data_IF_278264123681
#
_entry.id   IF_278264123681
#
_cell.length_a   1.000
_cell.length_b   1.000
_cell.length_c   1.000
_cell.angle_alpha   90.00
_cell.angle_beta   90.00
_cell.angle_gamma   90.00
#
_symmetry.space_group_name_H-M   'P 1'
#
loop_
_entity.id
_entity.type
_entity.pdbx_description
1 polymer ?
#
# COMPACT_ATOMS: atom_id res chain seq x y z
N UNK A 1 -91.86 -34.22 -3.68
CA UNK A 1 -90.42 -33.47 -3.74
C UNK A 1 -89.74 -33.82 -3.35
N UNK A 2 -88.62 -34.19 -4.58
CA UNK A 2 -87.46 -35.14 -4.22
C UNK A 2 -86.13 -33.66 -4.07
N UNK A 3 -85.52 -34.08 -3.32
CA UNK A 3 -84.12 -33.36 -2.44
C UNK A 3 -83.10 -33.81 -3.43
N UNK A 4 -82.09 -33.07 -3.60
CA UNK A 4 -81.03 -33.27 -4.78
C UNK A 4 -80.22 -32.89 -3.51
N UNK A 5 -79.60 -33.77 -3.41
CA UNK A 5 -77.94 -33.62 -2.54
C UNK A 5 -76.64 -33.67 -3.29
N UNK A 6 -76.49 -32.40 -3.81
CA UNK A 6 -74.88 -31.63 -4.25
C UNK A 6 -73.84 -32.19 -3.74
N UNK A 7 -72.85 -33.15 -3.62
CA UNK A 7 -71.73 -33.38 -2.92
C UNK A 7 -70.75 -32.88 -3.58
N UNK A 8 -70.08 -31.78 -3.34
CA UNK A 8 -68.97 -30.66 -3.76
C UNK A 8 -67.86 -31.78 -3.31
N UNK A 9 -67.08 -31.58 -4.50
CA UNK A 9 -65.84 -32.79 -4.58
C UNK A 9 -65.24 -31.38 -4.08
N UNK A 10 -64.36 -31.44 -2.87
CA UNK A 10 -63.21 -30.55 -2.83
C UNK A 10 -61.45 -31.37 -3.07
N UNK A 11 -61.30 -30.71 -4.43
CA UNK A 11 -59.93 -31.62 -4.65
C UNK A 11 -58.93 -30.89 -4.17
N UNK A 12 -58.10 -31.49 -3.52
CA UNK A 12 -57.15 -30.97 -3.00
C UNK A 12 -56.02 -30.98 -3.41
N UNK A 13 -55.24 -29.64 -4.25
CA UNK A 13 -53.92 -29.69 -4.88
C UNK A 13 -53.27 -29.50 -3.96
N UNK A 14 -52.24 -30.73 -3.83
CA UNK A 14 -50.95 -30.83 -2.94
C UNK A 14 -50.00 -30.01 -3.68
N UNK A 15 -49.94 -28.98 -3.31
CA UNK A 15 -48.99 -28.13 -3.74
C UNK A 15 -47.17 -28.92 -3.20
N UNK A 16 -47.03 -29.81 -3.54
CA UNK A 16 -45.27 -30.24 -3.11
C UNK A 16 -44.95 -29.33 -3.04
N UNK A 17 -43.72 -28.79 -2.09
CA UNK A 17 -43.06 -27.92 -2.07
C UNK A 17 -41.31 -28.04 -3.13
N UNK A 18 -41.40 -27.35 -3.88
CA UNK A 18 -40.48 -27.17 -5.27
C UNK A 18 -39.11 -27.08 -4.34
N UNK A 19 -38.68 -27.60 -3.78
CA UNK A 19 -37.34 -27.10 -3.18
C UNK A 19 -36.51 -26.35 -4.29
N UNK A 20 -36.51 -24.96 -3.88
CA UNK A 20 -35.68 -24.18 -5.00
C UNK A 20 -34.38 -23.78 -4.31
N UNK A 21 -33.51 -25.48 -5.03
CA UNK A 21 -32.02 -25.09 -4.95
C UNK A 21 -31.33 -24.19 -5.00
N UNK A 22 -30.71 -23.64 -3.83
CA UNK A 22 -29.88 -22.28 -3.71
C UNK A 22 -28.69 -22.46 -4.98
N UNK A 23 -28.99 -21.70 -6.10
CA UNK A 23 -27.93 -21.27 -7.01
C UNK A 23 -26.64 -20.88 -6.42
N UNK A 24 -25.86 -21.26 -6.76
CA UNK A 24 -24.27 -21.14 -6.96
C UNK A 24 -24.08 -19.97 -7.66
N UNK A 25 -23.13 -19.22 -6.61
CA UNK A 25 -22.36 -18.19 -7.49
C UNK A 25 -21.90 -18.10 -8.65
N UNK A 26 -22.00 -18.92 -9.31
CA UNK A 26 -21.31 -19.31 -10.85
C UNK A 26 -21.40 -21.21 -10.84
N UNK A 27 -21.99 -21.59 -12.06
CA UNK A 27 -21.76 -22.87 -12.20
C UNK A 27 -21.58 -23.12 -13.57
N UNK A 28 -21.22 -24.37 -13.88
CA UNK A 28 -21.13 -25.08 -15.54
C UNK A 28 -21.62 -26.42 -15.09
N UNK A 29 -22.88 -26.50 -16.28
CA UNK A 29 -23.48 -27.63 -16.19
C UNK A 29 -23.09 -28.79 -17.63
N UNK A 30 -22.51 -30.05 -16.98
CA UNK A 30 -21.79 -30.80 -18.06
C UNK A 30 -23.03 -32.06 -18.58
N UNK A 31 -23.30 -32.03 -19.57
CA UNK A 31 -24.20 -32.80 -20.53
C UNK A 31 -23.45 -34.19 -21.35
N UNK A 32 -23.49 -35.37 -20.14
CA UNK A 32 -22.86 -36.59 -20.98
C UNK A 32 -24.06 -37.38 -22.06
N UNK A 33 -23.70 -37.44 -22.71
CA UNK A 33 -24.63 -38.21 -24.11
C UNK A 33 -24.36 -39.12 -24.93
N UNK A 34 -25.33 -40.00 -25.24
CA UNK A 34 -25.23 -40.78 -26.44
C UNK A 34 -26.53 -41.65 -26.79
N UNK A 35 -26.92 -41.24 -28.04
CA UNK A 35 -28.40 -41.46 -28.25
C UNK A 35 -29.37 -41.05 -27.21
N UNK A 36 -30.47 -41.80 -26.85
CA UNK A 36 -31.53 -41.41 -25.78
C UNK A 36 -30.53 -41.31 -23.97
N UNK A 37 -29.32 -42.29 -23.91
CA UNK A 37 -29.20 -41.83 -22.57
C UNK A 37 -27.93 -40.53 -22.36
N UNK A 38 -28.45 -40.20 -21.23
CA UNK A 38 -27.42 -39.13 -20.85
C UNK A 38 -27.44 -39.14 -18.97
N UNK A 39 -26.23 -37.96 -18.75
CA UNK A 39 -26.41 -38.10 -17.51
C UNK A 39 -25.75 -36.46 -17.52
N UNK A 40 -26.19 -35.88 -16.80
CA UNK A 40 -25.91 -34.19 -16.04
C UNK A 40 -25.05 -34.25 -15.24
N UNK A 41 -24.05 -33.65 -15.05
CA UNK A 41 -22.95 -32.95 -13.97
C UNK A 41 -23.45 -31.41 -13.67
N UNK A 42 -23.34 -30.93 -12.62
CA UNK A 42 -22.82 -29.21 -11.89
C UNK A 42 -21.65 -29.40 -11.32
N UNK A 43 -20.82 -28.52 -11.55
CA UNK A 43 -19.75 -27.99 -10.63
C UNK A 43 -19.86 -26.34 -11.00
N UNK A 44 -19.41 -26.04 -9.42
CA UNK A 44 -19.39 -24.81 -9.15
C UNK A 44 -19.16 -23.89 -8.16
N UNK A 45 -18.97 -22.79 -7.68
CA UNK A 45 -18.65 -21.94 -6.60
C UNK A 45 -19.64 -21.22 -5.80
N UNK A 46 -19.31 -21.05 -4.95
CA UNK A 46 -20.58 -19.78 -3.95
C UNK A 46 -19.73 -19.59 -2.39
N UNK A 47 -19.95 -18.82 -2.02
CA UNK A 47 -19.55 -18.01 -0.64
C UNK A 47 -19.63 -19.07 0.40
N UNK A 48 -20.97 -19.87 0.39
CA UNK A 48 -21.30 -20.07 1.68
C UNK A 48 -21.51 -22.05 1.42
N UNK A 49 -20.52 -22.40 0.49
CA UNK A 49 -19.98 -23.56 0.27
C UNK A 49 -18.25 -23.55 0.76
N UNK A 50 -18.05 -25.41 0.98
CA UNK A 50 -17.04 -25.67 1.38
C UNK A 50 -16.05 -26.45 0.46
N UNK A 51 -15.25 -27.17 0.24
CA UNK A 51 -14.35 -27.95 -0.23
C UNK A 51 -14.94 -29.39 0.45
N UNK A 52 -15.55 -29.28 1.34
CA UNK A 52 -16.19 -30.57 1.97
C UNK A 52 -17.52 -30.70 1.66
N UNK A 53 -18.18 -32.13 2.29
CA UNK A 53 -19.54 -32.42 1.90
C UNK A 53 -20.63 -31.71 2.74
N UNK A 54 -21.58 -30.97 2.33
CA UNK A 54 -22.42 -30.10 2.77
C UNK A 54 -24.07 -30.51 2.03
N UNK A 55 -24.47 -31.07 2.79
CA UNK A 55 -26.43 -31.51 2.15
C UNK A 55 -27.04 -30.26 1.09
N UNK A 56 -26.51 -29.09 1.44
CA UNK A 56 -26.83 -28.02 0.59
C UNK A 56 -26.46 -28.04 -0.89
N UNK A 57 -24.83 -28.21 -1.18
CA UNK A 57 -24.56 -28.10 -2.27
C UNK A 57 -24.52 -29.34 -3.15
N UNK A 58 -24.25 -30.67 -2.37
CA UNK A 58 -23.86 -31.93 -2.89
C UNK A 58 -24.93 -32.55 -3.18
N UNK A 59 -25.09 -33.45 -4.63
CA UNK A 59 -26.19 -34.06 -4.59
C UNK A 59 -26.16 -35.17 -5.17
N UNK A 60 -26.65 -36.15 -4.43
CA UNK A 60 -26.12 -37.45 -4.56
C UNK A 60 -26.09 -38.04 -5.94
N UNK A 61 -25.45 -39.17 -6.30
CA UNK A 61 -26.00 -39.45 -7.87
C UNK A 61 -26.44 -41.15 -7.88
N UNK A 62 -27.53 -41.07 -8.64
CA UNK A 62 -28.19 -42.81 -8.54
C UNK A 62 -27.48 -43.09 -9.67
N UNK A 63 -26.77 -43.96 -9.59
CA UNK A 63 -25.62 -44.15 -11.16
C UNK A 63 -27.16 -45.63 -11.48
N UNK A 64 -27.32 -45.42 -13.04
CA UNK A 64 -28.01 -46.32 -13.57
C UNK A 64 -28.50 -45.82 -14.99
N UNK A 65 -28.82 -47.09 -15.99
CA UNK A 65 -28.40 -46.76 -17.46
C UNK A 65 -27.22 -47.05 -17.92
N UNK A 66 -26.53 -47.12 -19.77
CA UNK A 66 -25.76 -47.09 -20.17
C UNK A 66 -24.89 -46.28 -20.25
N UNK A 67 -25.21 -45.03 -19.38
CA UNK A 67 -23.87 -43.83 -19.38
C UNK A 67 -24.33 -43.36 -17.97
N UNK A 68 -23.35 -43.20 -17.23
CA UNK A 68 -23.25 -42.87 -15.44
C UNK A 68 -22.06 -41.31 -16.14
N UNK A 69 -22.30 -40.84 -15.41
CA UNK A 69 -21.31 -39.61 -15.30
C UNK A 69 -21.29 -39.18 -13.92
N UNK A 70 -20.27 -39.19 -13.01
CA UNK A 70 -20.09 -38.63 -11.46
C UNK A 70 -19.15 -37.98 -11.55
N UNK A 71 -18.91 -37.32 -10.19
CA UNK A 71 -17.96 -36.54 -9.63
C UNK A 71 -17.71 -38.28 -8.38
N UNK A 72 -16.64 -38.67 -8.08
CA UNK A 72 -16.56 -39.34 -6.66
C UNK A 72 -15.68 -39.02 -5.91
N UNK A 73 -16.20 -38.79 -4.42
CA UNK A 73 -15.92 -38.72 -3.45
C UNK A 73 -15.89 -39.63 -2.27
N UNK A 74 -15.06 -40.66 -1.94
CA UNK A 74 -14.73 -41.74 -1.18
C UNK A 74 -14.92 -41.16 -0.12
N UNK A 75 -14.55 -39.98 0.37
CA UNK A 75 -14.14 -39.21 1.69
C UNK A 75 -15.60 -38.60 2.28
N UNK A 76 -16.57 -38.31 1.60
CA UNK A 76 -18.04 -37.89 2.21
C UNK A 76 -18.73 -38.82 2.80
N UNK A 77 -18.86 -40.36 2.99
CA UNK A 77 -19.65 -41.14 3.82
C UNK A 77 -21.00 -41.57 3.43
N UNK A 78 -21.50 -40.89 3.34
CA UNK A 78 -23.18 -40.52 2.64
C UNK A 78 -23.58 -40.84 1.70
N UNK A 79 -23.33 -40.72 0.02
CA UNK A 79 -23.19 -41.26 -0.72
C UNK A 79 -21.72 -41.08 -1.58
N UNK A 80 -21.57 -41.89 -2.52
CA UNK A 80 -19.83 -42.17 -2.70
C UNK A 80 -19.75 -41.77 -4.16
N UNK A 81 -20.80 -41.10 -4.89
CA UNK A 81 -20.95 -40.54 -6.13
C UNK A 81 -21.94 -39.24 -5.95
N UNK A 82 -21.81 -37.92 -7.04
CA UNK A 82 -22.30 -37.14 -7.08
C UNK A 82 -22.63 -36.37 -8.46
N UNK A 83 -23.80 -35.86 -8.79
CA UNK A 83 -24.26 -34.91 -9.89
C UNK A 83 -23.77 -33.63 -10.14
N UNK A 84 -23.70 -32.92 -8.67
CA UNK A 84 -23.23 -31.65 -7.80
C UNK A 84 -22.26 -32.04 -7.23
N UNK A 85 -21.37 -30.97 -7.63
CA UNK A 85 -20.17 -30.89 -6.58
C UNK A 85 -20.14 -28.92 -6.44
N UNK A 86 -20.26 -28.51 -5.57
CA UNK A 86 -20.34 -27.08 -5.42
C UNK A 86 -18.97 -26.63 -4.15
N UNK A 87 -18.35 -25.73 -4.82
CA UNK A 87 -16.90 -25.84 -3.45
C UNK A 87 -17.04 -24.35 -3.60
N UNK A 88 -16.11 -23.89 -2.29
CA UNK A 88 -15.80 -22.36 -2.25
C UNK A 88 -15.42 -21.61 -3.55
N UNK A 89 -15.21 -20.40 -3.39
CA UNK A 89 -15.43 -19.19 -4.12
C UNK A 89 -13.57 -19.10 -4.31
N UNK A 90 -12.64 -19.74 -3.85
CA UNK A 90 -11.31 -19.28 -3.57
C UNK A 90 -10.87 -20.02 -4.99
N UNK A 91 -9.71 -19.62 -5.96
CA UNK A 91 -9.21 -20.38 -6.49
C UNK A 91 -7.62 -20.99 -6.95
N UNK A 92 -7.36 -21.95 -7.59
CA UNK A 92 -8.00 -22.36 -8.44
C UNK A 92 -8.29 -23.57 -7.44
N UNK A 93 -9.49 -24.03 -8.81
CA UNK A 93 -10.15 -25.43 -7.83
C UNK A 93 -10.02 -26.58 -8.95
N UNK A 94 -9.85 -27.76 -9.19
CA UNK A 94 -10.38 -29.09 -9.99
C UNK A 94 -11.01 -29.72 -9.38
N UNK A 95 -12.07 -30.22 -10.55
CA UNK A 95 -13.43 -31.10 -10.83
C UNK A 95 -12.70 -32.33 -11.42
N UNK A 96 -12.41 -33.65 -10.79
CA UNK A 96 -12.22 -34.99 -11.36
C UNK A 96 -13.69 -35.66 -11.50
N UNK A 97 -14.22 -36.04 -12.62
CA UNK A 97 -15.63 -36.82 -12.81
C UNK A 97 -15.26 -38.00 -13.71
N UNK A 98 -15.95 -38.70 -13.87
CA UNK A 98 -15.63 -40.28 -14.29
C UNK A 98 -17.01 -40.28 -15.12
N UNK A 99 -16.99 -40.87 -16.40
CA UNK A 99 -17.90 -41.36 -17.67
C UNK A 99 -17.65 -42.44 -17.50
N UNK A 100 -18.50 -43.60 -17.26
CA UNK A 100 -18.50 -44.89 -17.78
C UNK A 100 -19.49 -45.34 -19.22
N UNK A 101 -19.20 -46.24 -19.84
CA UNK A 101 -20.49 -46.35 -20.94
C UNK A 101 -20.15 -47.49 -20.96
N UNK A 102 -21.29 -48.19 -21.57
CA UNK A 102 -21.43 -49.54 -21.76
C UNK A 102 -21.90 -49.27 -23.82
N UNK A 103 -21.64 -48.48 -24.20
CA UNK A 103 -21.92 -48.30 -25.91
C UNK A 103 -19.85 -48.28 -26.12
N UNK A 104 -19.33 -49.26 -26.52
CA UNK A 104 -17.77 -49.29 -26.64
C UNK A 104 -17.78 -49.11 -28.35
N UNK A 105 -17.12 -48.22 -28.72
CA UNK A 105 -16.78 -48.06 -30.13
C UNK A 105 -17.58 -46.97 -30.15
N UNK A 106 -18.28 -46.25 -29.14
CA UNK A 106 -19.24 -44.98 -29.93
C UNK A 106 -18.78 -44.28 -29.49
N UNK A 107 -19.49 -43.05 -30.28
CA UNK A 107 -18.77 -41.42 -29.75
C UNK A 107 -20.14 -40.24 -28.66
N UNK A 108 -18.94 -40.60 -27.69
CA UNK A 108 -19.84 -39.92 -26.75
C UNK A 108 -19.49 -38.84 -26.46
N UNK A 109 -20.47 -37.69 -26.58
CA UNK A 109 -20.43 -36.30 -26.64
C UNK A 109 -20.64 -35.64 -24.95
N UNK A 110 -19.80 -34.52 -24.68
CA UNK A 110 -19.82 -33.65 -23.96
C UNK A 110 -20.46 -32.37 -24.04
N UNK A 111 -21.24 -32.01 -23.66
CA UNK A 111 -22.21 -30.50 -23.90
C UNK A 111 -21.85 -29.74 -22.89
N UNK A 112 -21.95 -28.60 -22.75
CA UNK A 112 -21.84 -27.80 -21.28
C UNK A 112 -22.73 -26.28 -21.59
N UNK A 113 -23.39 -25.61 -20.45
CA UNK A 113 -23.66 -24.72 -20.29
C UNK A 113 -22.75 -23.86 -19.35
N UNK A 114 -22.93 -22.62 -19.29
CA UNK A 114 -21.88 -21.83 -18.18
C UNK A 114 -22.88 -20.53 -17.65
N UNK A 115 -23.52 -20.72 -16.24
CA UNK A 115 -23.91 -19.85 -15.90
C UNK A 115 -23.31 -19.17 -14.74
N UNK A 116 -23.36 -17.72 -15.05
CA UNK A 116 -22.70 -16.41 -14.08
C UNK A 116 -21.42 -16.80 -13.77
N UNK A 117 -20.18 -17.31 -14.64
CA UNK A 117 -19.03 -17.48 -15.02
C UNK A 117 -18.01 -16.19 -15.27
N UNK A 118 -17.77 -15.49 -14.10
CA UNK A 118 -17.25 -14.20 -14.01
C UNK A 118 -16.28 -14.24 -15.09
N UNK A 119 -15.93 -13.26 -16.04
CA UNK A 119 -14.96 -12.92 -16.83
C UNK A 119 -13.45 -13.46 -16.53
N UNK A 120 -12.99 -13.26 -15.10
CA UNK A 120 -11.79 -13.16 -14.32
C UNK A 120 -11.85 -14.42 -14.45
N UNK A 121 -12.82 -15.91 -14.15
CA UNK A 121 -12.50 -16.99 -13.90
C UNK A 121 -12.46 -18.02 -15.33
N UNK A 122 -11.21 -18.32 -15.27
CA UNK A 122 -11.26 -19.08 -16.88
C UNK A 122 -11.30 -20.80 -16.28
N UNK A 123 -12.21 -21.36 -17.31
CA UNK A 123 -12.71 -22.84 -17.21
C UNK A 123 -12.14 -23.54 -18.55
N UNK A 124 -11.21 -24.79 -17.89
CA UNK A 124 -11.00 -25.75 -18.85
C UNK A 124 -11.11 -27.18 -18.49
N UNK A 125 -11.77 -27.96 -19.77
CA UNK A 125 -11.95 -29.36 -19.49
C UNK A 125 -10.57 -30.11 -19.71
N UNK A 126 -10.15 -30.62 -19.09
CA UNK A 126 -8.84 -31.84 -19.61
C UNK A 126 -9.16 -33.35 -19.98
N UNK A 127 -8.74 -33.60 -20.96
CA UNK A 127 -8.90 -35.24 -20.98
C UNK A 127 -8.10 -35.52 -20.80
N UNK A 128 -7.67 -36.47 -19.37
CA UNK A 128 -6.33 -37.15 -18.68
C UNK A 128 -5.63 -38.34 -19.24
N UNK A 129 -6.49 -38.74 -20.25
CA UNK A 129 -6.02 -39.82 -21.05
C UNK A 129 -5.67 -39.21 -22.27
N UNK A 130 -5.38 -37.97 -22.90
CA UNK A 130 -4.84 -37.70 -23.60
C UNK A 130 -4.27 -36.68 -23.73
N UNK A 131 -4.35 -35.60 -22.56
CA UNK A 131 -3.58 -34.79 -22.16
C UNK A 131 -3.86 -33.27 -22.61
N UNK A 132 -5.57 -33.56 -22.98
CA UNK A 132 -5.86 -32.70 -23.89
C UNK A 132 -6.68 -31.76 -23.09
N UNK A 133 -6.49 -29.99 -23.68
CA UNK A 133 -7.02 -29.27 -23.22
C UNK A 133 -7.96 -28.35 -23.53
N UNK A 134 -9.29 -27.97 -23.40
CA UNK A 134 -10.07 -27.78 -23.69
C UNK A 134 -10.64 -26.43 -23.15
N UNK A 135 -10.65 -24.80 -23.62
CA UNK A 135 -11.10 -24.38 -23.54
C UNK A 135 -13.11 -23.62 -23.60
N UNK A 136 -13.41 -24.38 -22.01
CA UNK A 136 -14.53 -24.35 -21.94
C UNK A 136 -15.64 -23.23 -21.98
N UNK A 137 -14.89 -21.75 -22.47
CA UNK A 137 -15.43 -20.12 -22.64
C UNK A 137 -15.87 -20.60 -24.25
N UNK A 138 -14.46 -20.90 -24.99
CA UNK A 138 -14.22 -20.75 -26.48
C UNK A 138 -15.05 -22.06 -27.44
N UNK A 139 -15.21 -23.08 -26.72
CA UNK A 139 -15.87 -24.34 -27.60
C UNK A 139 -17.19 -24.38 -26.01
N UNK A 140 -18.52 -25.53 -26.34
CA UNK A 140 -19.61 -25.34 -26.01
C UNK A 140 -19.29 -27.24 -25.68
N UNK A 141 -18.68 -28.09 -26.48
CA UNK A 141 -18.98 -29.25 -26.46
C UNK A 141 -17.50 -29.73 -26.82
N UNK A 142 -17.25 -31.32 -25.77
CA UNK A 142 -16.10 -32.22 -26.71
C UNK A 142 -16.90 -33.51 -27.08
N UNK A 143 -16.38 -34.07 -28.14
CA UNK A 143 -16.70 -35.30 -28.18
C UNK A 143 -15.36 -36.45 -28.04
N UNK A 144 -15.71 -37.96 -27.84
CA UNK A 144 -14.32 -39.04 -28.02
C UNK A 144 -15.02 -40.32 -28.11
N UNK A 145 -14.20 -40.97 -28.72
CA UNK A 145 -14.59 -42.38 -29.19
C UNK A 145 -14.36 -43.52 -27.78
N UNK A 146 -15.41 -43.75 -27.24
CA UNK A 146 -15.45 -44.75 -25.77
C UNK A 146 -14.83 -46.48 -26.23
N UNK A 147 -13.55 -46.33 -25.95
CA UNK A 147 -12.51 -47.58 -26.52
C UNK A 147 -12.96 -48.57 -25.31
N UNK A 148 -13.65 -48.41 -24.13
CA UNK A 148 -13.59 -49.04 -23.40
C UNK A 148 -15.14 -49.48 -22.31
N UNK A 149 -15.68 -50.28 -21.52
CA UNK A 149 -16.29 -50.12 -20.64
C UNK A 149 -16.57 -49.24 -19.26
N UNK A 150 -14.91 -49.37 -19.12
CA UNK A 150 -14.74 -49.12 -18.11
C UNK A 150 -14.23 -47.05 -17.96
N UNK A 151 -14.34 -46.87 -16.63
CA UNK A 151 -14.64 -45.32 -16.82
C UNK A 151 -13.73 -44.24 -17.27
N UNK A 152 -13.28 -43.41 -17.73
CA UNK A 152 -12.66 -42.49 -18.92
C UNK A 152 -13.20 -41.28 -17.37
N UNK A 153 -11.86 -41.00 -17.14
CA UNK A 153 -11.54 -39.76 -16.05
C UNK A 153 -11.03 -38.19 -16.72
N UNK A 154 -11.90 -37.29 -16.65
CA UNK A 154 -11.62 -35.74 -17.03
C UNK A 154 -11.28 -34.96 -15.54
N UNK A 155 -10.66 -33.86 -15.84
CA UNK A 155 -10.54 -33.02 -14.98
C UNK A 155 -11.37 -31.28 -15.44
N UNK A 156 -12.42 -31.15 -15.07
CA UNK A 156 -12.07 -29.12 -15.21
C UNK A 156 -11.57 -28.33 -14.42
N UNK A 157 -10.78 -27.81 -14.41
CA UNK A 157 -9.61 -27.04 -13.80
C UNK A 157 -10.27 -25.36 -13.76
N UNK A 158 -10.72 -24.83 -13.39
CA UNK A 158 -10.82 -23.60 -12.58
C UNK A 158 -9.90 -22.67 -12.32
N UNK A 159 -9.34 -21.65 -12.83
CA UNK A 159 -8.47 -20.81 -12.65
C UNK A 159 -7.98 -18.90 -12.06
N UNK A 160 -8.07 -18.01 -11.96
CA UNK A 160 -8.38 -16.96 -11.70
C UNK A 160 -8.89 -16.49 -10.40
N UNK A 161 -9.51 -15.56 -10.11
CA UNK A 161 -10.29 -14.78 -9.28
C UNK A 161 -11.67 -14.28 -9.17
N UNK A 162 -12.61 -14.03 -8.27
CA UNK A 162 -13.76 -13.18 -8.51
C UNK A 162 -13.22 -12.33 -7.81
N UNK A 163 -14.13 -10.86 -8.32
CA UNK A 163 -13.83 -9.52 -7.90
C UNK A 163 -14.82 -9.40 -6.60
N UNK A 164 -14.11 -8.63 -5.57
CA UNK A 164 -14.21 -8.42 -4.33
C UNK A 164 -14.48 -9.40 -3.64
N UNK A 165 -13.73 -10.52 -3.81
CA UNK A 165 -13.08 -11.58 -2.74
C UNK A 165 -12.13 -12.20 -2.82
N UNK A 166 -11.15 -11.64 -1.76
CA UNK A 166 -9.56 -11.93 -1.81
C UNK A 166 -9.74 -12.93 -1.09
N UNK A 167 -9.10 -13.84 -1.43
CA UNK A 167 -8.41 -15.55 -0.72
C UNK A 167 -8.13 -14.96 0.76
N UNK A 168 -8.53 -16.05 1.53
CA UNK A 168 -8.44 -15.83 3.05
C UNK A 168 -6.97 -15.76 3.02
N UNK A 169 -5.78 -14.78 3.87
CA UNK A 169 -4.39 -15.48 4.39
C UNK A 169 -4.57 -16.74 4.52
N UNK A 170 -3.34 -17.47 4.01
CA UNK A 170 -3.04 -18.90 4.61
C UNK A 170 -3.57 -18.63 6.21
N UNK A 171 -3.94 -19.78 5.97
CA UNK A 171 -3.94 -20.30 7.74
C UNK A 171 -2.76 -20.22 8.74
N UNK A 172 -1.52 -20.38 8.21
CA UNK A 172 -0.01 -20.44 8.50
C UNK A 172 0.93 -19.40 7.79
N UNK A 173 0.24 -18.36 7.80
CA UNK A 173 0.82 -17.15 7.60
C UNK A 173 2.02 -16.96 8.81
N UNK A 174 3.27 -16.84 8.51
CA UNK A 174 4.02 -16.47 9.92
C UNK A 174 4.93 -15.41 9.42
N UNK A 175 4.73 -14.95 8.46
CA UNK A 175 5.75 -14.59 7.82
C UNK A 175 5.65 -12.41 8.27
N UNK A 176 6.28 -11.81 9.09
CA UNK A 176 6.13 -10.81 8.98
C UNK A 176 6.50 -9.77 8.56
N UNK A 177 5.19 -8.83 8.36
CA UNK A 177 5.43 -7.24 7.19
C UNK A 177 6.66 -6.63 7.29
N UNK A 178 7.17 -6.52 6.13
CA UNK A 178 8.41 -4.98 6.63
C UNK A 178 7.84 -3.89 6.52
N UNK A 179 7.97 -2.57 7.04
CA UNK A 179 7.58 -1.43 7.29
C UNK A 179 8.75 -0.16 6.57
N UNK A 180 8.47 0.68 6.09
CA UNK A 180 9.56 1.50 5.35
C UNK A 180 8.49 3.05 5.59
N UNK A 181 9.55 4.04 5.70
CA UNK A 181 9.01 5.14 5.81
C UNK A 181 9.01 5.99 4.16
N UNK A 182 8.60 6.65 4.00
CA UNK A 182 8.65 7.19 2.32
C UNK A 182 9.03 8.66 2.26
N UNK A 183 8.21 9.54 3.31
CA UNK A 183 8.57 10.88 3.23
C UNK A 183 10.17 11.15 4.25
N UNK A 184 10.61 11.54 3.29
CA UNK A 184 12.43 11.72 3.45
C UNK A 184 12.36 12.93 4.51
N UNK A 185 12.77 12.72 5.91
CA UNK A 185 12.67 14.21 6.78
C UNK A 185 13.87 14.74 6.68
N UNK A 186 14.17 16.28 7.34
CA UNK A 186 15.27 16.71 7.25
C UNK A 186 15.73 16.26 8.54
N UNK A 187 17.08 16.86 9.16
CA UNK A 187 17.56 16.26 10.54
C UNK A 187 17.07 17.31 11.04
N UNK A 188 16.95 18.39 10.72
CA UNK A 188 16.44 19.76 11.90
C UNK A 188 15.94 20.46 11.18
N UNK A 189 14.21 20.65 12.10
CA UNK A 189 13.11 21.39 11.46
C UNK A 189 12.96 23.15 12.61
N UNK A 190 12.72 23.98 11.66
CA UNK A 190 12.07 24.95 12.45
C UNK A 190 10.96 25.77 12.59
N UNK A 191 10.42 24.34 12.52
CA UNK A 191 8.07 24.63 12.70
C UNK A 191 7.86 23.23 13.51
N UNK A 192 7.13 23.30 14.45
CA UNK A 192 6.39 22.04 15.24
C UNK A 192 5.73 21.23 14.83
N UNK A 193 5.27 21.55 13.40
CA UNK A 193 4.37 20.14 12.94
C UNK A 193 4.84 19.61 11.63
N UNK A 194 4.63 18.31 11.72
CA UNK A 194 5.38 17.22 10.56
C UNK A 194 4.50 16.33 10.19
N UNK A 195 4.53 16.23 8.35
CA UNK A 195 3.61 14.89 8.22
C UNK A 195 4.82 13.62 7.26
N UNK A 196 4.33 12.61 7.99
CA UNK A 196 5.25 11.71 7.98
C UNK A 196 4.09 10.38 7.30
N UNK A 197 4.70 10.19 6.01
CA UNK A 197 4.10 8.71 4.89
C UNK A 197 4.71 7.30 5.14
N UNK A 198 3.99 6.67 5.00
CA UNK A 198 4.79 4.92 5.27
C UNK A 198 4.19 3.99 4.27
N UNK A 199 4.77 3.38 4.23
CA UNK A 199 4.28 1.97 3.10
C UNK A 199 5.23 0.30 3.98
N UNK A 200 4.29 -0.41 3.74
CA UNK A 200 4.70 -1.73 4.18
C UNK A 200 4.54 -2.90 3.19
N UNK A 201 5.56 -3.91 3.19
CA UNK A 201 5.40 -5.12 2.06
C UNK A 201 4.94 -6.56 2.55
N UNK A 202 4.58 -6.79 2.90
CA UNK A 202 4.24 -8.38 3.18
C UNK A 202 4.36 -9.65 1.62
N UNK A 203 4.49 -11.11 2.27
CA UNK A 203 4.06 -12.03 1.18
C UNK A 203 3.24 -13.01 0.79
N UNK A 204 2.19 -12.62 1.78
CA UNK A 204 0.77 -12.62 1.13
C UNK A 204 -0.18 -11.28 1.47
N UNK A 205 0.25 -10.86 2.75
CA UNK A 205 -0.90 -9.18 2.71
C UNK A 205 -0.70 -8.18 1.71
N UNK A 206 -1.66 -7.99 0.91
CA UNK A 206 -1.25 -6.93 0.31
C UNK A 206 -1.33 -5.51 0.57
N UNK A 207 -0.64 -4.20 0.20
CA UNK A 207 -0.07 -3.08 1.00
C UNK A 207 -1.09 -2.51 1.39
N UNK A 208 -2.14 -2.28 0.60
CA UNK A 208 -3.55 -1.61 1.25
C UNK A 208 -4.56 -2.33 2.16
N UNK A 209 -4.01 -3.32 2.57
CA UNK A 209 -4.59 -4.38 3.72
C UNK A 209 -3.89 -4.37 4.65
N UNK A 210 -2.30 -3.71 4.75
CA UNK A 210 -1.52 -4.09 6.39
C UNK A 210 -2.48 -2.72 6.87
N UNK A 211 -2.32 -3.08 8.04
CA UNK A 211 -2.47 -1.89 9.53
C UNK A 211 -1.47 -1.72 10.44
N UNK A 212 -1.05 -0.53 10.34
CA UNK A 212 -0.10 0.87 10.99
C UNK A 212 -0.22 0.96 12.30
N UNK A 213 0.71 0.95 13.08
CA UNK A 213 0.58 1.80 14.52
C UNK A 213 2.38 2.08 14.63
N UNK A 214 2.03 3.42 15.05
CA UNK A 214 3.21 4.51 15.63
C UNK A 214 3.66 5.44 16.55
N UNK A 215 4.57 5.50 17.07
CA UNK A 215 4.92 6.18 18.43
C UNK A 215 5.88 7.33 17.66
N UNK A 216 5.90 8.65 18.97
CA UNK A 216 6.97 9.23 18.87
C UNK A 216 7.86 9.48 20.16
N UNK A 217 9.12 8.84 20.20
CA UNK A 217 10.07 8.67 21.53
C UNK A 217 9.63 7.90 22.06
N UNK A 218 9.41 7.88 23.29
CA UNK A 218 9.23 6.72 24.40
C UNK A 218 7.64 6.69 24.74
N UNK A 219 6.56 7.57 23.82
CA UNK A 219 5.44 7.10 24.09
C UNK A 219 5.20 5.76 23.93
N UNK A 220 3.73 5.44 23.98
CA UNK A 220 2.95 4.28 23.70
C UNK A 220 2.09 4.24 22.27
N UNK A 221 2.26 3.30 21.92
CA UNK A 221 1.92 2.82 20.28
C UNK A 221 0.58 2.96 20.06
N UNK A 222 0.28 3.68 18.77
CA UNK A 222 -1.08 3.96 18.96
C UNK A 222 -1.91 2.84 18.60
N UNK A 223 -3.13 3.13 18.74
CA UNK A 223 -4.18 2.04 17.95
C UNK A 223 -3.65 1.73 16.68
N UNK A 224 -3.86 0.07 16.15
CA UNK A 224 -3.51 0.00 14.85
C UNK A 224 -4.72 0.63 13.60
N UNK A 225 -4.17 1.16 12.77
CA UNK A 225 -4.90 1.55 11.77
C UNK A 225 -4.74 1.34 10.49
N UNK A 226 -5.54 2.06 9.22
CA UNK A 226 -5.07 1.40 7.77
C UNK A 226 -4.50 3.10 7.36
N UNK A 227 -4.61 3.97 7.98
CA UNK A 227 -3.59 5.29 7.78
C UNK A 227 -2.23 4.92 7.06
N UNK A 228 -1.67 5.55 6.01
CA UNK A 228 -0.61 5.50 5.23
C UNK A 228 0.07 6.52 5.47
N UNK A 229 -0.63 7.85 6.54
CA UNK A 229 0.10 8.63 6.97
C UNK A 229 -0.16 9.66 8.19
N UNK A 230 0.74 9.92 8.89
CA UNK A 230 0.36 10.92 10.01
C UNK A 230 0.69 12.24 10.27
N UNK A 231 0.16 13.18 11.09
CA UNK A 231 0.87 14.34 10.73
C UNK A 231 0.44 14.15 12.47
N UNK A 232 2.18 15.24 12.79
CA UNK A 232 2.19 15.32 14.34
C UNK A 232 2.50 16.95 14.72
N UNK A 233 1.59 17.12 15.61
CA UNK A 233 1.38 18.57 15.75
C UNK A 233 2.01 19.19 17.00
N UNK A 234 2.57 20.02 17.50
CA UNK A 234 2.85 20.79 18.64
C UNK A 234 4.10 19.75 19.44
N UNK A 235 5.19 19.81 18.23
CA UNK A 235 6.18 19.05 18.58
C UNK A 235 7.46 20.17 19.75
N UNK A 236 7.59 19.45 20.71
CA UNK A 236 8.16 20.35 21.51
C UNK A 236 9.93 20.57 21.04
N UNK A 237 10.82 21.47 21.21
CA UNK A 237 12.26 21.47 21.10
C UNK A 237 12.60 20.80 21.26
N UNK A 238 13.90 20.21 20.90
CA UNK A 238 14.48 18.94 20.92
C UNK A 238 14.73 17.43 19.88
N UNK A 239 15.38 16.90 20.46
CA UNK A 239 15.57 15.43 19.75
C UNK A 239 14.60 14.34 19.30
N UNK A 240 13.89 14.12 18.29
CA UNK A 240 12.76 13.08 18.12
C UNK A 240 13.33 11.67 17.55
N UNK A 241 12.24 10.90 17.73
CA UNK A 241 12.17 9.92 16.72
C UNK A 241 11.32 9.15 17.07
N UNK A 242 10.95 9.23 15.62
CA UNK A 242 9.38 9.16 15.26
C UNK A 242 9.72 7.10 14.54
N UNK A 243 8.13 5.99 15.13
CA UNK A 243 8.66 4.88 15.08
C UNK A 243 7.51 4.90 14.18
N UNK A 244 7.12 3.80 13.61
CA UNK A 244 6.30 3.07 12.42
C UNK A 244 6.56 1.93 12.47
N UNK A 245 5.20 0.70 12.89
CA UNK A 245 5.29 -0.38 12.22
C UNK A 245 4.09 -1.11 11.38
N UNK A 246 3.89 -1.70 11.11
CA UNK A 246 3.07 -3.07 10.31
C UNK A 246 2.53 -3.90 11.04
N UNK A 247 1.23 -4.61 10.66
CA UNK A 247 0.64 -5.92 10.55
C UNK A 247 0.13 -6.34 9.47
N UNK A 248 -0.21 -7.59 9.32
CA UNK A 248 -0.65 -8.27 8.66
C UNK A 248 -1.92 -8.50 8.86
N UNK A 249 -2.59 -9.89 7.67
CA UNK A 249 -4.59 -9.93 7.98
C UNK A 249 -3.99 -11.48 9.11
N UNK A 250 -2.78 -12.43 9.35
CA UNK A 250 -2.64 -13.50 10.07
C UNK A 250 -2.13 -12.89 11.57
N UNK A 251 -1.53 -11.32 11.92
CA UNK A 251 -1.57 -11.33 12.55
C UNK A 251 -0.10 -10.85 12.98
N UNK A 252 0.50 -11.00 12.44
CA UNK A 252 2.24 -11.01 12.73
C UNK A 252 2.67 -9.15 12.81
N UNK A 253 2.60 -8.87 13.25
CA UNK A 253 4.15 -7.66 13.13
C UNK A 253 5.20 -7.55 12.99
N UNK A 254 5.60 -6.60 12.10
CA UNK A 254 6.98 -6.23 12.00
C UNK A 254 7.48 -5.67 13.17
N UNK A 255 8.81 -7.11 13.56
CA UNK A 255 9.61 -7.00 14.43
C UNK A 255 10.93 -5.81 14.41
N UNK A 256 11.03 -5.17 13.51
CA UNK A 256 11.55 -4.52 12.74
C UNK A 256 11.19 -2.68 12.86
N UNK A 257 10.51 -2.42 13.68
CA UNK A 257 9.58 -0.68 13.30
C UNK A 257 10.46 0.27 12.59
N UNK A 258 10.16 0.71 11.67
CA UNK A 258 10.84 1.99 10.45
C UNK A 258 10.97 3.15 11.44
N UNK A 259 12.45 3.47 11.62
CA UNK A 259 12.63 5.17 12.51
C UNK A 259 12.92 5.87 11.46
N UNK A 260 12.81 7.04 12.18
CA UNK A 260 12.95 8.57 11.53
C UNK A 260 13.81 9.28 13.09
N UNK A 261 14.66 9.73 13.02
CA UNK A 261 15.33 10.85 13.88
C UNK A 261 15.48 12.30 13.19
N UNK A 262 15.03 13.25 13.96
CA UNK A 262 15.07 14.86 13.51
C UNK A 262 15.05 15.55 15.09
N UNK A 263 15.40 16.81 14.61
CA UNK A 263 15.26 17.90 15.68
C UNK A 263 14.32 18.96 15.47
N UNK A 264 13.40 19.23 16.67
CA UNK A 264 12.88 20.48 16.45
C UNK A 264 13.92 22.08 16.95
N UNK A 265 13.76 22.73 16.40
CA UNK A 265 15.20 23.93 16.56
C UNK A 265 14.05 25.32 16.18
N UNK A 266 13.15 26.00 17.16
CA UNK A 266 12.67 26.77 16.13
C UNK A 266 13.40 28.20 17.38
N UNK A 267 14.24 28.16 17.37
CA UNK A 267 15.31 29.32 18.11
C UNK A 267 16.06 29.99 17.07
N UNK A 268 16.48 31.31 17.01
CA UNK A 268 17.34 31.52 15.93
C UNK A 268 18.83 31.39 16.85
N UNK A 269 19.76 31.42 16.32
CA UNK A 269 21.20 31.36 16.79
C UNK A 269 21.59 33.10 17.24
N UNK A 270 22.19 33.08 18.52
CA UNK A 270 22.66 33.96 19.04
C UNK A 270 24.07 34.29 17.92
N UNK A 271 24.14 35.81 17.77
CA UNK A 271 25.23 36.82 16.75
C UNK A 271 25.32 37.83 17.88
N UNK A 272 26.42 37.62 17.97
CA UNK A 272 27.62 38.86 18.82
C UNK A 272 28.04 39.55 17.63
N UNK A 273 28.45 41.08 17.31
CA UNK A 273 28.94 41.67 16.93
C UNK A 273 29.99 42.83 17.16
N UNK A 274 30.96 42.51 17.78
CA UNK A 274 31.84 43.40 18.17
C UNK A 274 32.06 44.59 16.92
N UNK A 275 32.60 45.80 18.29
CA UNK A 275 32.79 47.38 17.16
C UNK A 275 33.78 47.00 16.42
N UNK A 276 33.52 47.27 14.83
CA UNK A 276 34.50 47.33 14.16
C UNK A 276 36.02 47.96 14.24
N UNK A 277 37.54 47.58 13.98
CA UNK A 277 38.36 47.90 14.51
C UNK A 277 39.43 48.19 12.94
N UNK A 278 39.30 49.27 12.60
CA UNK A 278 38.99 50.84 13.43
C UNK A 278 37.50 50.90 12.87
N UNK A 279 36.76 51.59 13.41
CA UNK A 279 35.35 51.98 13.46
C UNK A 279 35.47 53.12 12.84
N UNK A 280 36.48 53.94 12.37
CA UNK A 280 36.97 55.26 11.79
C UNK A 280 37.90 55.26 10.93
N UNK A 281 37.93 55.51 9.89
CA UNK A 281 38.86 56.05 8.89
C UNK A 281 39.34 57.00 8.19
N UNK A 282 40.39 57.69 8.70
CA UNK A 282 40.62 59.10 9.18
C UNK A 282 42.46 58.77 8.54
N UNK A 283 43.10 59.73 8.10
CA UNK A 283 42.42 60.55 7.00
C UNK A 283 41.54 60.32 5.88
N UNK A 284 40.56 61.02 5.44
CA UNK A 284 39.77 60.79 4.31
C UNK A 284 40.68 60.80 2.89
N UNK A 285 41.47 60.20 2.58
CA UNK A 285 42.90 60.71 1.21
C UNK A 285 42.26 59.30 0.25
N UNK A 286 41.30 58.65 0.37
CA UNK A 286 41.30 57.59 -1.12
C UNK A 286 41.83 56.51 -0.66
N UNK A 287 42.28 56.04 0.13
CA UNK A 287 43.63 54.40 0.77
C UNK A 287 42.67 53.97 1.19
N UNK A 288 42.64 52.36 0.62
CA UNK A 288 42.30 51.57 0.93
C UNK A 288 42.47 51.01 2.56
N UNK A 289 41.34 50.73 4.13
CA UNK A 289 42.24 50.38 5.42
C UNK A 289 41.35 49.12 5.56
N UNK A 290 42.06 48.10 6.14
CA UNK A 290 41.86 47.01 6.87
C UNK A 290 41.12 46.96 7.69
N UNK A 291 39.96 46.89 7.82
CA UNK A 291 39.50 47.00 9.13
C UNK A 291 38.72 45.25 9.56
N UNK A 292 38.96 45.29 11.05
CA UNK A 292 38.93 43.76 11.35
C UNK A 292 37.31 43.72 12.15
N UNK A 293 36.65 42.86 11.61
CA UNK A 293 35.03 42.67 11.90
C UNK A 293 35.63 41.28 12.80
N UNK A 294 35.16 41.51 13.68
CA UNK A 294 34.94 39.95 14.95
C UNK A 294 33.88 39.74 15.83
N UNK A 295 33.75 39.04 16.14
CA UNK A 295 32.49 38.56 17.08
C UNK A 295 32.22 36.84 17.41
N UNK A 296 31.01 36.55 17.77
CA UNK A 296 31.11 35.29 18.39
C UNK A 296 29.13 35.07 17.59
N UNK A 297 29.10 33.42 16.99
CA UNK A 297 28.12 32.92 16.76
C UNK A 297 27.75 31.47 17.20
N UNK A 298 26.59 31.67 17.95
CA UNK A 298 26.42 30.53 18.75
C UNK A 298 25.04 29.95 18.69
N UNK A 299 24.84 28.60 18.16
CA UNK A 299 23.30 28.42 18.20
C UNK A 299 23.18 26.90 19.41
N UNK A 300 22.74 27.12 20.34
CA UNK A 300 22.01 25.44 21.31
C UNK A 300 21.76 24.54 20.87
N UNK A 301 20.96 24.49 19.76
CA UNK A 301 19.90 24.01 19.31
C UNK A 301 20.61 22.93 17.89
N UNK A 302 19.97 23.25 16.39
CA UNK A 302 20.48 22.66 15.78
C UNK A 302 22.20 23.00 14.85
N UNK A 303 22.52 24.06 16.19
CA UNK A 303 23.87 24.70 15.69
C UNK A 303 24.25 25.24 14.40
N UNK A 304 25.28 26.36 14.27
CA UNK A 304 25.04 27.22 13.21
C UNK A 304 25.83 26.56 11.95
N UNK A 305 25.07 26.59 10.72
CA UNK A 305 25.34 26.24 9.45
C UNK A 305 25.84 26.84 8.53
N UNK A 306 25.49 28.28 8.64
CA UNK A 306 26.20 29.13 8.10
C UNK A 306 26.32 30.58 8.71
N UNK A 307 27.73 31.12 8.28
CA UNK A 307 27.70 32.81 9.05
C UNK A 307 27.71 33.66 7.35
N UNK A 308 27.46 34.81 6.90
CA UNK A 308 27.86 35.68 5.68
C UNK A 308 27.86 36.91 5.92
N UNK A 309 28.43 37.96 5.56
CA UNK A 309 28.56 39.43 5.97
C UNK A 309 27.92 39.81 4.31
N UNK A 310 27.41 41.50 4.60
CA UNK A 310 27.41 42.07 3.46
C UNK A 310 28.07 43.24 4.31
N UNK A 311 28.57 44.19 3.12
CA UNK A 311 29.14 45.79 3.42
C UNK A 311 28.28 46.86 2.47
N UNK A 312 27.89 47.54 2.76
CA UNK A 312 26.99 48.89 1.77
C UNK A 312 27.55 49.45 2.36
N UNK A 313 27.72 50.85 1.42
CA UNK A 313 27.57 52.44 1.70
C UNK A 313 26.27 52.84 1.08
N UNK A 314 26.33 54.45 1.97
CA UNK A 314 25.23 55.03 2.08
C UNK A 314 25.33 55.83 0.18
N UNK A 315 26.40 55.52 -0.06
CA UNK A 315 26.22 56.04 -2.00
C UNK A 315 26.05 54.91 -2.73
N UNK A 316 25.69 53.80 -2.72
CA UNK A 316 25.74 52.12 -3.22
C UNK A 316 26.73 51.78 -4.20
N UNK A 317 27.92 52.34 -3.94
CA UNK A 317 29.11 52.30 -4.59
C UNK A 317 29.73 50.65 -4.16
N UNK A 318 29.82 50.52 -2.88
CA UNK A 318 30.35 49.32 -2.45
C UNK A 318 28.93 48.10 -2.14
N UNK A 319 29.19 46.90 -3.26
CA UNK A 319 28.51 45.50 -2.71
C UNK A 319 29.61 44.73 -2.57
N UNK A 320 30.09 44.31 -0.99
CA UNK A 320 31.47 43.80 -0.50
C UNK A 320 30.34 42.62 0.04
N UNK A 321 30.44 40.99 -0.02
CA UNK A 321 29.62 40.21 0.55
C UNK A 321 30.44 38.75 0.53
N UNK A 322 30.66 38.10 1.72
CA UNK A 322 31.30 36.66 1.93
C UNK A 322 31.08 35.70 2.80
N UNK A 323 31.63 35.00 2.95
CA UNK A 323 31.10 33.80 3.89
C UNK A 323 32.38 33.71 4.77
N UNK A 324 31.72 33.55 6.16
CA UNK A 324 32.69 33.91 7.26
C UNK A 324 32.73 32.25 8.26
N UNK A 325 33.72 31.78 8.57
CA UNK A 325 34.15 30.49 9.08
C UNK A 325 34.30 30.57 10.58
N UNK A 326 33.28 30.68 12.03
CA UNK A 326 33.76 30.33 13.05
C UNK A 326 34.47 29.36 13.40
N UNK A 327 35.43 29.50 15.03
CA UNK A 327 36.15 28.79 15.42
C UNK A 327 35.50 27.95 15.99
N UNK A 328 35.74 26.86 17.00
CA UNK A 328 34.85 25.54 17.86
C UNK A 328 33.93 26.07 19.10
N UNK A 329 34.45 27.70 19.26
CA UNK A 329 33.70 28.35 20.21
C UNK A 329 33.15 29.00 19.28
N UNK A 330 32.80 29.35 18.46
CA UNK A 330 31.83 30.42 17.51
C UNK A 330 32.49 31.55 17.88
N UNK A 331 33.64 31.65 17.67
CA UNK A 331 34.04 32.98 17.56
C UNK A 331 34.47 32.80 15.93
N UNK A 332 34.83 34.34 15.66
CA UNK A 332 34.78 34.75 14.17
C UNK A 332 35.54 35.80 14.23
N UNK A 333 36.58 35.77 13.24
CA UNK A 333 37.32 36.97 12.66
C UNK A 333 37.59 37.29 11.32
N UNK A 334 37.48 38.05 10.65
CA UNK A 334 38.40 38.34 9.16
C UNK A 334 38.65 39.95 9.30
N UNK A 335 38.96 40.02 7.45
CA UNK A 335 39.63 41.35 7.74
C UNK A 335 38.46 42.03 6.11
N UNK A 336 37.93 43.05 6.15
CA UNK A 336 37.48 43.78 5.48
C UNK A 336 38.01 44.87 4.30
N UNK A 337 38.52 45.66 3.15
CA UNK A 337 39.36 46.47 2.74
C UNK A 337 38.23 47.66 2.39
N UNK A 338 38.34 48.68 3.69
CA UNK A 338 37.33 50.00 2.94
C UNK A 338 38.13 51.21 2.59
N UNK A 339 37.37 52.11 1.66
CA UNK A 339 38.21 53.03 0.99
C UNK A 339 37.62 54.24 2.32
N UNK A 340 38.75 54.99 2.62
CA UNK A 340 38.99 56.21 3.56
C UNK A 340 38.68 57.20 2.88
N UNK A 341 37.30 57.54 2.35
CA UNK A 341 36.91 58.65 1.16
C UNK A 341 35.45 58.63 1.00
N UNK A 342 35.10 59.90 1.24
CA UNK A 342 33.71 60.56 0.96
C UNK A 342 33.87 61.27 0.07
N UNK A 343 32.73 61.79 -0.43
CA UNK A 343 31.87 62.58 -1.36
C UNK A 343 32.59 64.28 -0.56
N UNK A 344 33.08 64.89 -1.47
CA UNK A 344 33.54 66.68 -0.82
C UNK A 344 32.42 67.27 -0.50
N UNK A 345 30.96 66.88 -1.21
CA UNK A 345 29.63 67.55 -0.30
C UNK A 345 29.15 66.72 0.74
N UNK A 346 28.99 65.66 1.10
CA UNK A 346 29.14 64.84 2.23
C UNK A 346 29.61 65.71 3.23
N UNK A 347 28.17 66.28 4.56
CA UNK A 347 28.92 67.25 5.37
C UNK A 347 28.23 65.99 6.98
N UNK A 348 27.99 65.21 6.90
CA UNK A 348 28.04 63.64 7.99
C UNK A 348 29.02 63.00 7.73
N UNK A 349 29.94 62.85 6.22
CA UNK A 349 31.02 61.86 6.35
C UNK A 349 29.80 60.36 5.49
N UNK A 350 31.49 59.91 5.37
CA UNK A 350 30.67 58.45 4.75
C UNK A 350 30.67 57.09 5.76
N UNK A 351 29.74 56.42 5.46
CA UNK A 351 29.01 55.59 6.66
C UNK A 351 29.37 54.30 5.70
N UNK A 352 30.09 53.30 6.22
CA UNK A 352 29.63 51.84 5.73
C UNK A 352 28.78 50.80 7.26
N UNK A 353 28.12 50.26 6.37
CA UNK A 353 26.66 49.53 6.73
C UNK A 353 27.69 47.96 6.57
N UNK A 354 28.11 47.66 7.63
CA UNK A 354 28.24 45.85 7.71
C UNK A 354 27.35 45.22 8.19
N UNK A 355 26.57 44.08 7.46
CA UNK A 355 25.43 43.28 8.10
C UNK A 355 25.75 41.83 7.89
N UNK A 356 25.76 40.97 9.04
CA UNK A 356 26.30 39.68 9.35
C UNK A 356 24.52 38.81 9.17
N UNK A 357 25.31 38.00 8.62
CA UNK A 357 24.11 36.94 8.37
C UNK A 357 24.02 35.54 9.20
N UNK A 358 23.52 35.39 10.41
CA UNK A 358 23.85 33.82 10.98
C UNK A 358 22.49 32.90 10.53
N UNK A 359 22.90 31.93 10.22
CA UNK A 359 22.07 30.85 10.13
C UNK A 359 22.16 29.65 10.72
N UNK A 360 21.03 28.72 11.21
CA UNK A 360 21.24 27.55 11.90
C UNK A 360 20.76 26.41 11.25
N UNK A 361 21.09 24.90 11.46
CA UNK A 361 20.69 24.00 10.50
C UNK A 361 19.22 23.56 10.40
N UNK A 362 18.23 24.37 11.77
CA UNK A 362 16.80 24.13 11.34
C UNK A 362 16.47 25.06 10.06
N UNK A 363 17.08 26.05 10.08
CA UNK A 363 16.38 27.37 8.98
C UNK A 363 16.42 28.59 9.89
N UNK A 364 16.23 28.82 11.01
CA UNK A 364 16.41 29.77 11.86
C UNK A 364 17.59 30.92 11.36
N UNK A 365 17.60 32.28 11.59
CA UNK A 365 18.40 33.34 10.86
C UNK A 365 18.23 34.32 12.12
N UNK A 366 19.83 35.35 12.62
CA UNK A 366 19.47 36.30 13.43
C UNK A 366 21.01 37.09 12.40
N UNK A 367 20.34 38.03 12.08
CA UNK A 367 21.29 39.72 11.68
C UNK A 367 21.37 40.67 12.50
N UNK A 368 23.16 41.10 12.82
CA UNK A 368 23.41 41.99 13.10
C UNK A 368 24.30 42.58 12.08
N UNK A 369 24.01 44.39 12.45
CA UNK A 369 24.93 45.18 12.13
C UNK A 369 25.99 45.99 12.96
N UNK A 370 26.86 46.52 11.87
CA UNK A 370 27.80 47.59 12.69
C UNK A 370 28.00 48.32 11.82
N UNK A 371 28.67 49.59 12.24
CA UNK A 371 29.44 50.68 10.96
C UNK A 371 30.24 51.27 11.60
N UNK A 372 31.27 51.66 10.23
CA UNK A 372 32.49 52.15 10.21
C UNK A 372 32.20 53.60 9.31
N UNK A 373 32.50 54.54 9.68
CA UNK A 373 32.84 56.06 8.98
C UNK A 373 33.62 56.65 8.78
N UNK A 374 33.72 57.82 7.91
CA UNK A 374 35.18 58.20 6.97
C UNK A 374 34.07 60.11 7.41
N UNK A 375 34.84 59.88 8.96
CA UNK A 375 34.10 61.50 9.39
C UNK A 375 34.27 62.56 8.48
N UNK A 376 33.63 63.26 8.16
CA UNK A 376 33.61 64.69 7.77
C UNK A 376 34.43 65.86 9.09
N UNK A 377 35.88 66.31 8.80
CA UNK A 377 36.24 67.24 10.06
C UNK A 377 36.74 68.49 9.50
#
# INVERSE_FOLDING_TARGET
>A
MKKLFIITLFLLAIILPSYLHAQPLWKASIMVSYGNSNNRLILGADQTATDSFENRWEVGALLGGYIKAYFDHPEWGNARYYWQDIRDVYLPKEWVFYVESGYVNSNISLEWIMSNVPDTVKLYLVDTALNMTIDMKNQSSYTYTNTSADAKIFTVRAEGYIEGIEPPPPSDDTTQPETMITTVLPLSINYQTIAIAYTATDNTTLPDALIFSYKLDSNAWSAWSNSKSITLDGLSEGAHTFYVKSKDKAGNEDATPAEAAFTVDTLSPALILYQPNPSELWPANGKMVDVIISGNAQDSGSGIASLSYIVNDEYGQINLAGNVTTGSDGSFVFNISLMADRDSKDRDGRIYLITMDAFDKAGNMTTQGATVTVPHR
#
